data_IF_660433028839
#
_entry.id   IF_660433028839
#
_cell.length_a   1.000
_cell.length_b   1.000
_cell.length_c   1.000
_cell.angle_alpha   90.00
_cell.angle_beta   90.00
_cell.angle_gamma   90.00
#
_symmetry.space_group_name_H-M   'P 1'
#
loop_
_entity.id
_entity.type
_entity.pdbx_description
1 polymer ?
#
# COMPACT_ATOMS: atom_id res chain seq x y z
N UNK A 1 4.46 45.57 -56.88
CA UNK A 1 4.98 45.11 -56.11
C UNK A 1 4.33 43.56 -55.91
N UNK A 2 4.64 42.48 -55.19
CA UNK A 2 4.08 40.91 -55.04
C UNK A 2 4.87 40.87 -53.61
N UNK A 3 3.68 40.70 -53.19
CA UNK A 3 4.13 40.12 -51.76
C UNK A 3 4.32 38.70 -51.79
N UNK A 4 5.04 38.30 -51.35
CA UNK A 4 5.06 37.05 -50.59
C UNK A 4 4.96 36.73 -49.36
N UNK A 5 3.73 35.76 -49.27
CA UNK A 5 3.39 35.29 -47.90
C UNK A 5 4.14 33.84 -47.57
N UNK A 6 5.44 34.36 -46.50
CA UNK A 6 5.88 33.18 -45.77
C UNK A 6 4.97 32.31 -45.54
N UNK A 7 4.18 30.75 -45.54
CA UNK A 7 3.45 30.30 -45.42
C UNK A 7 4.95 29.53 -44.11
N UNK A 8 4.82 30.40 -42.90
CA UNK A 8 5.35 29.87 -41.79
C UNK A 8 4.53 28.94 -41.13
N UNK A 9 5.28 27.53 -41.29
CA UNK A 9 4.53 26.13 -40.42
C UNK A 9 4.22 26.14 -39.29
N UNK A 10 2.55 25.99 -39.09
CA UNK A 10 2.38 26.17 -37.40
C UNK A 10 2.04 24.64 -37.31
N UNK A 11 3.46 23.61 -37.33
CA UNK A 11 3.22 22.41 -37.00
C UNK A 11 4.27 22.68 -35.39
N UNK A 12 4.65 23.33 -35.12
CA UNK A 12 6.01 23.06 -33.93
C UNK A 12 4.84 23.48 -32.81
N UNK A 13 3.89 23.97 -32.64
CA UNK A 13 3.68 24.31 -31.27
C UNK A 13 2.47 22.94 -30.59
N UNK A 14 2.22 21.81 -31.29
CA UNK A 14 1.14 20.66 -30.83
C UNK A 14 2.33 19.78 -30.31
N UNK A 15 3.62 19.65 -30.80
CA UNK A 15 4.60 18.71 -29.81
C UNK A 15 5.16 18.80 -28.47
N UNK A 16 4.59 19.96 -27.97
CA UNK A 16 4.75 19.87 -26.09
C UNK A 16 3.46 19.96 -25.14
N UNK A 17 2.78 19.68 -25.45
CA UNK A 17 1.63 19.48 -24.98
C UNK A 17 1.54 17.90 -24.41
N UNK A 18 2.16 16.86 -25.02
CA UNK A 18 2.44 15.26 -25.00
C UNK A 18 2.95 14.96 -23.13
N UNK A 19 3.88 15.76 -22.34
CA UNK A 19 4.96 15.68 -21.43
C UNK A 19 4.22 16.14 -19.98
N UNK A 20 2.66 16.23 -19.99
CA UNK A 20 1.73 16.41 -18.37
C UNK A 20 2.12 14.64 -18.19
N UNK A 21 3.73 14.04 -18.36
CA UNK A 21 3.83 12.71 -17.59
C UNK A 21 2.82 12.57 -15.97
N UNK A 22 1.73 12.46 -15.57
CA UNK A 22 1.55 11.94 -14.08
C UNK A 22 2.61 10.86 -13.44
N UNK A 23 3.76 11.38 -13.75
CA UNK A 23 5.34 10.50 -13.09
C UNK A 23 4.96 9.77 -11.86
N UNK A 24 4.69 8.59 -11.69
CA UNK A 24 4.24 7.90 -10.55
C UNK A 24 6.09 8.02 -9.46
N UNK A 25 5.70 8.13 -8.35
CA UNK A 25 7.08 8.12 -7.64
C UNK A 25 7.65 6.69 -7.84
N UNK A 26 8.82 6.31 -8.19
CA UNK A 26 9.77 5.64 -7.97
C UNK A 26 9.56 4.16 -7.04
N UNK A 27 9.35 4.41 -5.95
CA UNK A 27 8.58 3.47 -4.88
C UNK A 27 6.94 3.26 -5.03
N UNK A 28 6.39 3.59 -4.88
CA UNK A 28 5.13 2.95 -5.48
C UNK A 28 5.10 2.57 -6.93
N UNK A 29 5.91 2.81 -7.77
CA UNK A 29 5.93 2.07 -9.23
C UNK A 29 6.80 0.92 -8.83
N UNK A 30 7.61 0.45 -7.83
CA UNK A 30 8.29 -0.72 -7.83
C UNK A 30 7.67 -1.56 -6.98
N UNK A 31 6.45 -0.89 -6.02
CA UNK A 31 5.90 -1.78 -5.64
C UNK A 31 4.62 -2.12 -6.90
N UNK A 32 4.40 -1.48 -7.70
CA UNK A 32 3.33 -2.18 -9.02
C UNK A 32 3.65 -3.10 -9.70
N UNK A 33 4.78 -2.93 -10.38
CA UNK A 33 5.56 -3.79 -10.95
C UNK A 33 5.69 -5.34 -10.26
N UNK A 34 6.26 -5.13 -8.64
CA UNK A 34 6.07 -6.37 -8.05
C UNK A 34 4.91 -6.59 -6.87
N UNK A 35 3.99 -6.12 -7.54
CA UNK A 35 2.62 -6.55 -7.30
C UNK A 35 2.12 -7.62 -6.46
N UNK A 36 2.41 -9.39 -7.03
CA UNK A 36 2.64 -10.29 -6.88
C UNK A 36 3.23 -10.85 -5.09
N UNK A 37 4.08 -10.40 -5.25
CA UNK A 37 5.14 -10.53 -3.84
C UNK A 37 4.30 -9.37 -2.73
N UNK A 38 3.53 -8.88 -3.24
CA UNK A 38 3.05 -7.78 -2.44
C UNK A 38 1.70 -8.42 -1.30
N UNK A 39 0.70 -8.37 -2.88
CA UNK A 39 -0.43 -9.56 -2.44
C UNK A 39 -0.24 -10.92 -1.41
N UNK A 40 0.93 -11.73 -2.07
CA UNK A 40 1.09 -12.64 -1.78
C UNK A 40 1.60 -12.43 -0.09
N UNK A 41 2.60 -11.51 0.00
CA UNK A 41 2.87 -11.27 1.61
C UNK A 41 2.38 -10.54 2.48
N UNK A 42 1.62 -9.75 1.92
CA UNK A 42 0.73 -8.91 2.67
C UNK A 42 -1.16 -9.23 3.06
N UNK A 43 -1.31 -10.56 2.19
CA UNK A 43 -2.40 -11.40 2.26
C UNK A 43 -2.90 -11.09 3.85
N UNK A 44 -4.02 -10.45 4.29
CA UNK A 44 -4.69 -10.55 5.68
C UNK A 44 -4.07 -10.08 6.46
N UNK A 45 -2.72 -9.37 6.20
CA UNK A 45 -2.28 -8.83 7.21
C UNK A 45 -1.59 -7.26 7.12
N UNK A 46 -2.12 -6.78 8.45
CA UNK A 46 -1.55 -5.21 8.41
C UNK A 46 -0.33 -5.04 8.75
N UNK A 47 0.58 -4.41 8.84
CA UNK A 47 1.61 -4.00 9.24
C UNK A 47 1.68 -2.59 9.52
N UNK A 48 1.59 -1.98 10.83
CA UNK A 48 1.72 -0.48 10.98
C UNK A 48 2.58 -0.04 11.95
N UNK A 49 3.42 1.08 11.30
CA UNK A 49 4.43 1.38 12.31
C UNK A 49 3.97 2.96 13.04
N UNK A 50 3.88 3.08 14.52
CA UNK A 50 3.28 4.03 15.11
C UNK A 50 4.50 5.15 15.02
N UNK A 51 3.32 6.46 14.93
CA UNK A 51 4.32 7.50 14.39
C UNK A 51 4.40 8.41 15.55
N UNK A 52 6.15 8.56 16.05
CA UNK A 52 6.61 9.11 16.76
C UNK A 52 7.01 8.12 18.07
N UNK A 53 6.67 6.74 18.01
CA UNK A 53 6.65 5.96 18.68
C UNK A 53 7.91 4.53 18.11
N UNK A 54 8.73 4.49 18.64
CA UNK A 54 9.38 2.61 17.95
C UNK A 54 9.08 1.55 18.63
N UNK A 55 7.41 1.77 17.76
CA UNK A 55 6.49 0.42 18.05
C UNK A 55 6.38 0.13 16.88
N UNK A 56 6.09 -1.32 16.35
CA UNK A 56 5.23 -2.04 15.16
C UNK A 56 3.86 -2.62 15.94
N UNK A 57 3.03 -2.46 15.21
CA UNK A 57 1.79 -3.04 15.62
C UNK A 57 1.43 -4.16 14.26
N UNK A 58 1.52 -5.64 14.17
CA UNK A 58 1.00 -6.34 13.30
C UNK A 58 -0.25 -6.99 13.73
N UNK A 59 -1.23 -7.07 12.60
CA UNK A 59 -2.54 -7.75 12.72
C UNK A 59 -2.90 -8.73 11.97
N UNK A 60 -3.25 -9.63 11.72
CA UNK A 60 -3.68 -10.97 10.85
C UNK A 60 -5.34 -10.64 11.37
N UNK A 61 -5.86 -11.05 10.02
CA UNK A 61 -7.29 -10.99 9.83
C UNK A 61 -7.67 -12.66 9.21
N UNK A 62 -8.62 -12.73 10.13
CA UNK A 62 -9.50 -13.92 9.58
C UNK A 62 -10.91 -13.34 9.69
N UNK A 63 -11.30 -12.79 8.61
CA UNK A 63 -12.51 -12.22 8.40
C UNK A 63 -12.70 -10.66 9.06
N UNK A 64 -13.54 -10.55 9.78
CA UNK A 64 -13.94 -9.55 10.95
C UNK A 64 -12.87 -8.84 12.06
N UNK A 65 -12.56 -10.68 12.27
CA UNK A 65 -11.76 -10.76 13.59
C UNK A 65 -10.22 -10.47 13.30
N UNK A 66 -9.62 -9.93 14.34
CA UNK A 66 -7.88 -9.67 13.90
C UNK A 66 -6.63 -10.26 15.24
N UNK A 67 -6.33 -10.85 15.20
CA UNK A 67 -4.98 -11.23 16.24
C UNK A 67 -3.89 -10.13 16.21
N UNK A 68 -3.40 -9.22 17.06
CA UNK A 68 -2.61 -8.13 17.32
C UNK A 68 -1.55 -8.36 18.41
N UNK A 69 -0.20 -8.20 17.42
CA UNK A 69 1.00 -8.19 17.90
C UNK A 69 1.76 -6.68 18.27
N UNK A 70 2.40 -6.18 19.38
CA UNK A 70 2.77 -5.55 19.40
C UNK A 70 4.17 -5.45 19.40
N UNK A 71 5.06 -4.77 19.20
CA UNK A 71 6.69 -5.02 19.25
C UNK A 71 7.59 -3.56 19.42
N UNK A 72 7.88 -3.38 20.41
CA UNK A 72 8.83 -2.44 20.55
C UNK A 72 10.47 -2.58 19.55
N UNK A 73 10.90 -1.83 19.10
CA UNK A 73 11.78 -1.63 18.11
C UNK A 73 12.97 -0.88 19.06
N UNK A 74 14.40 -1.54 19.07
CA UNK A 74 15.42 -0.65 19.40
C UNK A 74 16.57 -1.79 18.68
N UNK A 75 17.65 -0.64 18.54
CA UNK A 75 18.55 -1.03 17.59
C UNK A 75 17.85 -1.68 16.19
N UNK A 76 16.95 -1.85 15.48
CA UNK A 76 16.53 -3.02 14.44
C UNK A 76 16.33 -4.23 14.86
N UNK A 77 16.32 -4.66 16.06
CA UNK A 77 15.94 -5.46 16.68
C UNK A 77 14.16 -5.17 17.08
N UNK A 78 13.49 -6.56 16.55
CA UNK A 78 11.73 -6.45 17.19
C UNK A 78 12.05 -7.50 18.29
N UNK A 79 11.48 -6.76 19.28
CA UNK A 79 10.75 -7.28 20.71
C UNK A 79 9.23 -7.68 21.03
N UNK A 80 8.49 -8.65 21.12
CA UNK A 80 7.25 -8.92 20.95
C UNK A 80 7.08 -8.18 22.37
N UNK A 81 6.20 -7.38 22.74
CA UNK A 81 5.68 -6.99 24.43
C UNK A 81 4.29 -6.86 24.42
N UNK A 82 3.19 -7.42 23.50
CA UNK A 82 1.94 -7.49 24.13
C UNK A 82 1.38 -8.07 22.83
N UNK A 83 0.45 -9.34 22.99
CA UNK A 83 -0.14 -9.93 22.20
C UNK A 83 -2.07 -9.69 22.49
N UNK A 84 -2.78 -9.46 21.61
CA UNK A 84 -3.88 -9.23 21.87
C UNK A 84 -4.84 -10.23 20.98
N UNK A 85 -5.43 -11.65 21.53
CA UNK A 85 -5.69 -12.15 20.79
C UNK A 85 -7.29 -12.50 20.61
N UNK A 86 -8.24 -12.56 19.20
CA UNK A 86 -9.52 -12.07 19.60
C UNK A 86 -10.64 -13.81 19.21
N UNK A 87 -9.39 -14.23 18.23
CA UNK A 87 -9.91 -15.75 18.01
C UNK A 87 -9.05 -16.44 17.62
N UNK A 88 -8.95 -17.80 18.13
CA UNK A 88 -8.05 -18.60 18.63
C UNK A 88 -8.32 -20.13 17.76
N UNK A 89 -8.29 -19.98 16.67
CA UNK A 89 -8.16 -20.62 15.41
C UNK A 89 -7.28 -20.71 14.23
N UNK A 90 -6.20 -21.23 14.33
CA UNK A 90 -5.65 -22.07 13.21
C UNK A 90 -4.18 -21.25 12.71
N UNK A 91 -4.07 -19.94 12.85
CA UNK A 91 -2.91 -18.88 12.19
C UNK A 91 -1.68 -19.08 12.44
N UNK A 92 -1.64 -20.04 14.35
CA UNK A 92 -0.49 -20.75 14.59
C UNK A 92 -0.76 -21.62 15.78
N UNK A 93 -0.01 -22.42 15.06
CA UNK A 93 0.02 -23.22 16.60
C UNK A 93 0.77 -22.65 17.86
N UNK A 94 0.19 -22.97 19.20
CA UNK A 94 0.70 -22.46 20.36
C UNK A 94 1.71 -22.87 20.74
N UNK A 95 3.15 -23.23 19.88
CA UNK A 95 4.08 -24.11 20.88
C UNK A 95 5.56 -23.08 21.23
N UNK A 96 6.36 -24.46 21.96
CA UNK A 96 7.25 -23.03 22.37
C UNK A 96 8.10 -21.98 21.23
N UNK A 97 7.93 -21.97 19.76
CA UNK A 97 8.58 -21.85 18.82
C UNK A 97 7.25 -20.23 18.45
N UNK A 98 6.17 -20.52 19.21
CA UNK A 98 5.44 -19.36 18.26
C UNK A 98 5.78 -18.12 18.48
N UNK A 99 6.37 -17.78 19.39
CA UNK A 99 6.83 -16.27 19.30
C UNK A 99 7.67 -15.91 18.61
N UNK A 100 9.18 -16.68 18.37
CA UNK A 100 10.00 -16.71 17.33
C UNK A 100 9.51 -16.31 16.07
N UNK A 101 8.25 -17.28 15.93
CA UNK A 101 7.63 -17.74 14.40
C UNK A 101 6.56 -15.68 13.66
N UNK A 102 6.25 -15.31 15.03
CA UNK A 102 6.06 -14.26 14.97
C UNK A 102 7.13 -13.19 14.62
N UNK A 103 7.77 -12.88 15.47
CA UNK A 103 9.00 -12.53 15.17
C UNK A 103 9.78 -11.92 13.84
N UNK A 104 9.95 -13.26 13.18
CA UNK A 104 10.84 -13.61 12.12
C UNK A 104 9.42 -13.42 11.21
N UNK A 105 8.37 -13.14 10.88
CA UNK A 105 7.58 -13.03 10.25
C UNK A 105 7.49 -11.35 9.87
N UNK A 106 6.92 -10.52 11.27
CA UNK A 106 7.69 -9.37 11.29
C UNK A 106 8.36 -8.64 10.59
N UNK A 107 9.69 -9.47 11.15
CA UNK A 107 11.00 -8.80 10.37
C UNK A 107 11.20 -9.12 9.10
N UNK A 108 10.61 -9.82 8.81
CA UNK A 108 10.47 -10.06 6.77
C UNK A 108 9.40 -9.23 6.40
N UNK A 109 8.73 -8.69 6.80
CA UNK A 109 7.71 -7.97 6.56
C UNK A 109 8.43 -6.80 6.67
N UNK A 110 8.72 -5.85 7.98
CA UNK A 110 9.57 -5.09 8.19
C UNK A 110 10.48 -4.62 7.24
N UNK A 111 11.62 -5.65 6.52
CA UNK A 111 12.61 -5.76 5.56
C UNK A 111 12.25 -5.48 4.25
N UNK A 112 10.90 -5.91 4.02
CA UNK A 112 10.56 -6.18 2.28
C UNK A 112 9.61 -3.91 2.47
N UNK A 113 9.39 -3.73 3.48
CA UNK A 113 8.41 -2.52 3.69
C UNK A 113 9.88 -1.69 3.39
N UNK A 114 10.91 -1.48 4.31
CA UNK A 114 12.16 -0.84 4.28
C UNK A 114 12.59 -0.42 2.91
N UNK A 115 13.10 -2.03 1.98
CA UNK A 115 13.34 -2.00 0.42
C UNK A 115 12.90 -1.60 -0.10
N UNK A 116 11.30 -0.99 -0.24
CA UNK A 116 10.10 -0.33 -1.06
C UNK A 116 9.95 1.22 -0.46
N UNK A 117 10.59 1.46 0.78
CA UNK A 117 10.31 2.60 1.43
C UNK A 117 8.57 3.02 2.01
N UNK A 118 8.16 1.65 2.33
CA UNK A 118 6.50 1.68 2.71
C UNK A 118 6.64 2.07 4.40
N UNK A 119 5.66 3.02 4.68
CA UNK A 119 5.44 3.32 5.97
C UNK A 119 4.22 2.02 6.77
N UNK A 120 3.49 1.74 6.02
CA UNK A 120 2.39 0.91 6.48
C UNK A 120 1.89 0.02 5.38
N UNK A 121 1.43 -1.10 5.76
CA UNK A 121 0.11 -2.07 5.14
C UNK A 121 -0.50 -2.27 5.66
N UNK A 122 -2.04 -1.45 5.33
CA UNK A 122 -3.61 -1.66 5.82
C UNK A 122 -4.50 -2.74 5.39
N UNK A 123 -5.64 -3.10 6.13
CA UNK A 123 -6.49 -4.32 5.57
C UNK A 123 -7.67 -3.62 6.27
N UNK A 124 -7.58 -2.57 6.99
CA UNK A 124 -8.81 -1.94 7.84
C UNK A 124 -10.27 -1.81 7.18
N UNK A 125 -9.90 -1.56 5.46
CA UNK A 125 -10.75 -1.06 5.22
C UNK A 125 -11.50 -2.21 3.62
N UNK A 126 -11.10 -3.46 4.14
CA UNK A 126 -11.63 -4.75 3.21
C UNK A 126 -13.13 -4.56 3.99
N UNK A 127 -14.01 -4.72 4.94
CA UNK A 127 -15.53 -4.59 4.93
C UNK A 127 -15.70 -3.34 4.15
N UNK A 128 -15.54 -2.37 3.46
CA UNK A 128 -15.51 -1.55 2.13
C UNK A 128 -15.27 -1.83 0.99
N UNK A 129 -14.57 -3.06 0.63
CA UNK A 129 -13.91 -3.92 -0.51
C UNK A 129 -13.00 -3.27 -0.86
N UNK A 130 -11.80 -2.76 -0.31
CA UNK A 130 -10.30 -2.46 -0.27
C UNK A 130 -9.54 -3.50 0.37
N UNK A 131 -8.95 -4.10 -0.62
CA UNK A 131 -8.59 -5.53 -0.16
C UNK A 131 -7.11 -5.28 0.97
N UNK A 132 -6.51 -4.00 0.48
CA UNK A 132 -5.30 -3.43 0.85
C UNK A 132 -4.66 -2.25 0.76
N UNK A 133 -4.86 -1.42 1.67
CA UNK A 133 -3.63 0.24 1.38
C UNK A 133 -1.94 -0.23 1.89
N UNK A 134 -1.65 0.28 0.50
CA UNK A 134 0.15 0.43 0.74
C UNK A 134 0.32 1.71 1.09
N UNK A 135 0.88 2.06 1.96
CA UNK A 135 1.20 3.98 2.35
C UNK A 135 2.42 3.84 2.63
N UNK A 136 3.42 5.01 1.70
CA UNK A 136 4.41 5.25 1.62
C UNK A 136 5.44 6.46 2.71
N UNK A 137 6.53 6.21 2.67
CA UNK A 137 6.96 7.51 3.70
C UNK A 137 6.52 8.78 3.12
N UNK A 138 6.51 8.93 1.82
CA UNK A 138 6.01 9.46 0.61
C UNK A 138 4.25 9.68 1.03
N UNK A 139 3.67 11.30 0.54
CA UNK A 139 2.76 11.30 1.10
C UNK A 139 1.34 11.01 -0.24
N UNK A 140 2.07 9.07 -0.21
CA UNK A 140 1.78 8.36 -1.46
C UNK A 140 1.04 7.34 -1.07
N UNK A 141 0.05 6.72 -2.15
CA UNK A 141 -0.81 5.39 -1.68
C UNK A 141 -0.67 4.28 -2.63
N UNK A 142 -0.82 3.04 -2.35
CA UNK A 142 -1.52 2.07 -3.45
C UNK A 142 -3.07 1.68 -2.70
N UNK A 143 -3.98 1.42 -3.43
CA UNK A 143 -5.13 0.78 -3.08
C UNK A 143 -4.84 -0.77 -4.13
N UNK A 144 -4.84 -1.63 -3.34
CA UNK A 144 -5.44 -2.86 -3.93
C UNK A 144 -6.73 -2.94 -4.16
N UNK A 145 -7.52 -3.66 -4.72
CA UNK A 145 -8.81 -4.13 -4.75
C UNK A 145 -9.42 -5.41 -5.27
N UNK A 146 -8.93 -6.64 -4.95
CA UNK A 146 -9.46 -8.01 -5.83
C UNK A 146 -9.91 -7.80 -6.06
N UNK A 147 -11.72 -6.90 -5.79
CA UNK A 147 -12.92 -7.13 -6.36
C UNK A 147 -13.87 -6.25 -6.19
N UNK A 148 -13.25 -5.55 -7.68
CA UNK A 148 -14.11 -3.87 -7.34
C UNK A 148 -15.74 -3.86 -7.43
N UNK A 149 -16.34 -5.00 -7.93
CA UNK A 149 -17.70 -5.18 -7.20
C UNK A 149 -18.24 -4.88 -5.59
N UNK A 150 -17.03 -5.68 -4.75
CA UNK A 150 -17.26 -5.49 -3.74
C UNK A 150 -17.08 -4.36 -3.11
N UNK A 151 -16.47 -2.97 -3.92
CA UNK A 151 -16.95 -1.60 -3.23
C UNK A 151 -18.07 -1.16 -2.84
N UNK A 152 -18.98 -1.37 -2.23
CA UNK A 152 -20.47 -0.99 -2.06
C UNK A 152 -20.44 0.75 -1.42
N UNK A 153 -19.19 1.05 -1.03
CA UNK A 153 -19.31 2.44 -0.34
C UNK A 153 -19.18 3.55 -1.55
N UNK A 154 -20.31 4.53 -1.07
CA UNK A 154 -20.45 5.69 -2.34
C UNK A 154 -18.99 6.43 -1.72
N UNK A 155 -18.45 6.95 -0.89
CA UNK A 155 -17.43 7.50 -0.59
C UNK A 155 -16.07 7.18 -1.38
N UNK A 156 -15.87 5.35 -1.25
CA UNK A 156 -14.88 4.96 -2.18
C UNK A 156 -14.95 5.09 -3.57
N UNK A 157 -16.15 4.32 -4.05
CA UNK A 157 -16.90 4.88 -5.72
C UNK A 157 -15.97 6.34 -5.87
N UNK A 158 -16.76 7.16 -4.82
CA UNK A 158 -16.08 8.79 -5.24
C UNK A 158 -14.62 8.77 -5.59
N UNK A 159 -13.87 8.30 -4.28
CA UNK A 159 -12.68 8.62 -4.32
C UNK A 159 -11.64 7.92 -5.78
N UNK A 160 -12.41 7.05 -5.46
CA UNK A 160 -11.98 5.81 -6.62
C UNK A 160 -11.95 6.48 -8.54
N UNK A 161 -12.79 7.34 -8.77
CA UNK A 161 -12.77 8.18 -10.05
C UNK A 161 -11.92 9.16 -10.09
N UNK A 162 -11.31 9.64 -8.43
CA UNK A 162 -10.53 10.85 -8.81
C UNK A 162 -8.64 10.34 -8.53
N UNK A 163 -8.25 9.29 -7.90
CA UNK A 163 -6.89 8.98 -8.11
C UNK A 163 -6.52 8.54 -9.70
N UNK A 164 -5.83 7.92 -9.60
CA UNK A 164 -5.15 7.56 -10.72
C UNK A 164 -5.10 5.70 -10.78
N UNK A 165 -6.22 5.38 -12.02
CA UNK A 165 -5.94 3.61 -12.23
C UNK A 165 -4.80 2.91 -12.75
N UNK A 166 -4.29 2.33 -11.99
CA UNK A 166 -2.79 1.81 -12.70
C UNK A 166 -3.36 0.30 -13.42
N UNK A 167 -4.25 -0.63 -13.19
CA UNK A 167 -4.79 -1.51 -13.57
C UNK A 167 -6.28 -2.03 -13.25
N UNK A 168 -6.89 -3.38 -13.36
CA UNK A 168 -8.07 -3.77 -12.85
C UNK A 168 -8.22 -3.60 -11.12
N UNK A 169 -7.13 -3.76 -10.55
CA UNK A 169 -6.90 -3.80 -9.62
C UNK A 169 -6.38 -2.76 -8.57
N UNK A 170 -5.24 -2.49 -9.02
CA UNK A 170 -4.47 -1.14 -8.15
C UNK A 170 -4.96 0.12 -9.21
N UNK A 171 -4.80 1.00 -7.94
CA UNK A 171 -5.20 2.71 -8.13
C UNK A 171 -4.03 3.23 -7.30
N UNK A 172 -3.53 3.83 -7.69
CA UNK A 172 -2.87 5.36 -6.69
C UNK A 172 -3.28 6.35 -6.49
N UNK A 173 -2.38 6.90 -5.18
CA UNK A 173 -3.34 7.92 -4.97
C UNK A 173 -2.10 8.73 -3.84
N UNK A 174 -2.01 10.27 -4.45
CA UNK A 174 -1.64 11.22 -3.81
C UNK A 174 -2.00 12.23 -3.35
N UNK A 175 -2.00 12.46 -1.42
CA UNK A 175 -2.68 13.32 -0.65
C UNK A 175 -3.07 14.96 -1.50
N UNK A 176 -2.51 15.09 -2.37
CA UNK A 176 -2.92 16.14 -3.31
C UNK A 176 -4.20 15.84 -4.52
N UNK A 177 -5.15 14.76 -3.62
CA UNK A 177 -6.61 14.42 -4.61
C UNK A 177 -7.70 14.44 -4.20
#
# INVERSE_FOLDING_TARGET
MKRVYKRIPIVIFVLCFVSACNHMDKYPLMVFENRSVFIDEFNNVSIIRSRGKNTIILYFYNGVNKNQFFFDVDKGKLTLTQTSKKNNEKLFKEDELFEKQIILLAERKVKLMDKYNIRDVSHEFQNQGISMKVYFNSLESLLYIKDIANVNNIEWLRHLKKIKKLDEHWFYETEQS
#
